data_IF_618213621866
#
_entry.id   IF_618213621866
#
_cell.length_a   1.000
_cell.length_b   1.000
_cell.length_c   1.000
_cell.angle_alpha   90.00
_cell.angle_beta   90.00
_cell.angle_gamma   90.00
#
_symmetry.space_group_name_H-M   'P 1'
#
loop_
_entity.id
_entity.type
_entity.pdbx_description
1 polymer ?
#
# COMPACT_ATOMS: atom_id res chain seq x y z
N UNK A 1 -8.86 -2.84 -21.69
CA UNK A 1 -8.94 -2.97 -20.25
C UNK A 1 -8.23 -2.58 -19.30
N UNK A 2 -8.86 -1.65 -18.71
CA UNK A 2 -7.53 -1.01 -17.59
C UNK A 2 -7.81 -2.03 -16.84
N UNK A 3 -6.33 -2.61 -16.44
CA UNK A 3 -5.86 -2.96 -15.32
C UNK A 3 -6.12 -2.29 -13.95
N UNK A 4 -6.90 -2.35 -13.08
CA UNK A 4 -7.19 -1.72 -12.24
C UNK A 4 -6.28 -2.58 -10.89
N UNK A 5 -5.67 -1.97 -9.99
CA UNK A 5 -5.13 -2.09 -8.94
C UNK A 5 -5.71 -3.03 -8.04
N UNK A 6 -5.79 -4.01 -7.42
CA UNK A 6 -5.70 -5.03 -6.49
C UNK A 6 -5.36 -4.58 -5.41
N UNK A 7 -6.85 -4.72 -4.16
CA UNK A 7 -6.96 -3.76 -3.25
C UNK A 7 -7.85 -5.02 -2.54
N UNK A 8 -6.93 -5.39 -1.43
CA UNK A 8 -7.22 -6.29 -0.17
C UNK A 8 -7.99 -5.48 1.29
N UNK A 9 -8.65 -5.56 1.57
CA UNK A 9 -9.40 -5.31 2.66
C UNK A 9 -8.56 -5.93 3.80
N UNK A 10 -8.01 -5.44 4.94
CA UNK A 10 -7.60 -5.38 6.52
C UNK A 10 -8.25 -5.70 7.38
N UNK A 11 -8.79 -6.52 7.93
CA UNK A 11 -9.55 -6.09 9.06
C UNK A 11 -9.18 -6.12 10.63
N UNK A 12 -8.05 -6.36 10.67
CA UNK A 12 -7.18 -7.10 11.97
C UNK A 12 -6.27 -5.82 12.13
N UNK A 13 -6.09 -4.76 13.68
CA UNK A 13 -5.14 -3.60 14.20
C UNK A 13 -4.07 -4.42 14.26
N UNK A 14 -3.43 -5.17 14.85
CA UNK A 14 -2.22 -5.25 15.01
C UNK A 14 -0.65 -5.76 13.69
N UNK A 15 0.61 -5.12 13.76
CA UNK A 15 1.24 -5.13 12.83
C UNK A 15 1.58 -6.83 12.63
N UNK A 16 1.79 -7.53 13.34
CA UNK A 16 1.44 -8.96 13.42
C UNK A 16 0.63 -9.88 12.74
N UNK A 17 -0.76 -9.58 12.89
CA UNK A 17 -1.73 -10.08 12.08
C UNK A 17 -1.75 -9.28 10.72
N UNK A 18 -1.16 -8.12 10.49
CA UNK A 18 -0.71 -7.72 9.17
C UNK A 18 -0.09 -8.88 8.26
N UNK A 19 1.12 -9.01 8.97
CA UNK A 19 1.87 -9.68 8.37
C UNK A 19 1.51 -11.21 8.25
N UNK A 20 0.84 -11.95 9.29
CA UNK A 20 -0.01 -12.97 9.37
C UNK A 20 -0.74 -13.35 7.73
N UNK A 21 -1.98 -12.21 7.42
CA UNK A 21 -2.88 -12.10 6.34
C UNK A 21 -1.36 -11.79 4.98
N UNK A 22 -0.58 -11.36 5.45
CA UNK A 22 0.54 -10.98 4.24
C UNK A 22 1.02 -12.58 3.58
N UNK A 23 1.55 -12.63 4.51
CA UNK A 23 2.10 -14.24 4.27
C UNK A 23 1.39 -15.40 4.09
N UNK A 24 -0.24 -15.32 4.40
CA UNK A 24 -1.11 -16.59 3.88
C UNK A 24 -1.35 -16.14 2.62
N UNK A 25 -1.42 -15.24 2.03
CA UNK A 25 -1.85 -14.85 0.78
C UNK A 25 -0.72 -15.39 0.27
N UNK A 26 0.83 -15.39 0.09
CA UNK A 26 2.00 -15.90 -0.64
C UNK A 26 2.09 -14.77 -1.05
N UNK A 27 1.80 -12.59 -0.69
CA UNK A 27 2.26 -11.74 -0.78
C UNK A 27 4.00 -11.95 -0.29
N UNK A 28 4.23 -12.16 0.38
CA UNK A 28 5.62 -12.45 0.44
C UNK A 28 6.11 -13.31 1.16
N UNK A 29 7.34 -13.62 1.58
CA UNK A 29 8.01 -15.23 2.24
C UNK A 29 8.23 -14.54 3.74
N UNK A 30 8.53 -16.00 4.87
CA UNK A 30 8.31 -15.34 6.29
C UNK A 30 9.68 -14.03 6.98
N UNK A 31 10.59 -13.69 6.02
CA UNK A 31 11.05 -13.06 6.34
C UNK A 31 10.67 -11.43 5.85
N UNK A 32 9.66 -11.34 5.44
CA UNK A 32 8.62 -9.87 5.21
C UNK A 32 8.96 -9.04 6.80
N UNK A 33 9.03 -8.00 6.55
CA UNK A 33 8.86 -7.10 7.92
C UNK A 33 7.98 -5.79 7.44
N UNK A 34 7.47 -5.19 8.46
CA UNK A 34 6.17 -4.62 8.28
C UNK A 34 7.03 -2.96 8.93
N UNK A 35 6.73 -1.79 7.80
CA UNK A 35 7.61 -0.33 8.36
C UNK A 35 6.13 0.85 7.97
N UNK A 36 6.10 1.36 8.94
CA UNK A 36 4.83 2.18 9.33
C UNK A 36 6.19 3.47 8.35
N UNK A 37 5.85 4.42 7.84
CA UNK A 37 6.58 5.81 6.82
C UNK A 37 5.55 6.64 7.22
N UNK A 38 6.26 7.81 6.78
CA UNK A 38 5.77 9.15 7.35
C UNK A 38 5.25 9.54 5.75
N UNK A 39 3.98 10.35 5.53
CA UNK A 39 3.49 10.25 4.17
C UNK A 39 3.78 11.95 3.98
N UNK A 40 4.26 12.07 2.71
CA UNK A 40 4.66 13.33 1.62
C UNK A 40 3.96 13.18 0.87
N UNK A 41 2.99 14.52 1.38
CA UNK A 41 1.70 15.03 0.84
C UNK A 41 1.72 15.55 -0.24
N UNK A 42 0.98 15.02 -1.68
CA UNK A 42 1.27 16.12 -2.92
C UNK A 42 2.71 15.13 -3.77
N UNK A 43 3.44 15.13 -3.11
CA UNK A 43 4.86 14.45 -3.83
C UNK A 43 4.72 12.63 -4.62
N UNK A 44 5.18 12.62 -5.69
CA UNK A 44 5.21 11.00 -5.94
C UNK A 44 6.39 10.52 -5.44
N UNK A 45 5.96 9.18 -4.58
CA UNK A 45 6.28 8.36 -3.84
C UNK A 45 6.89 7.17 -4.46
N UNK A 46 8.18 6.53 -4.68
CA UNK A 46 8.20 5.82 -4.66
C UNK A 46 9.09 4.61 -3.73
N UNK A 47 8.22 3.83 -3.56
CA UNK A 47 8.48 2.50 -2.51
C UNK A 47 9.91 1.69 -3.06
N UNK A 48 10.48 0.82 -2.08
CA UNK A 48 12.08 0.66 -2.29
C UNK A 48 11.52 -0.74 -3.50
N UNK A 49 12.53 -0.92 -4.06
CA UNK A 49 12.64 -2.47 -4.65
C UNK A 49 12.01 -3.65 -4.17
N UNK A 50 12.25 -3.54 -2.71
CA UNK A 50 12.07 -4.40 -1.69
C UNK A 50 10.36 -4.49 -1.15
N UNK A 51 9.58 -3.66 -1.83
CA UNK A 51 8.63 -3.34 -1.31
C UNK A 51 7.60 -4.23 -1.51
N UNK A 52 6.73 -5.54 -1.13
CA UNK A 52 6.05 -6.13 -1.78
C UNK A 52 4.60 -5.73 -1.14
N UNK A 53 4.41 -5.00 -0.95
CA UNK A 53 2.78 -4.26 -0.63
C UNK A 53 2.73 -3.17 0.13
N UNK A 54 1.83 -2.23 -0.08
CA UNK A 54 1.78 -0.57 0.23
C UNK A 54 0.67 -0.87 1.23
N UNK A 55 0.47 -0.55 2.66
CA UNK A 55 -1.14 -0.90 3.78
C UNK A 55 -1.48 1.14 3.77
N UNK A 56 -2.30 0.57 3.69
CA UNK A 56 -3.07 2.36 3.36
C UNK A 56 -3.97 1.85 5.00
N UNK A 57 -4.11 2.80 5.51
CA UNK A 57 -5.07 2.89 6.63
C UNK A 57 -5.81 3.45 6.85
N UNK A 58 -6.83 4.07 6.60
CA UNK A 58 -7.96 5.12 6.70
C UNK A 58 -8.88 5.37 7.81
N UNK A 59 -8.87 4.59 8.85
CA UNK A 59 -9.57 4.53 10.71
C UNK A 59 -9.45 5.77 11.22
N UNK A 60 -8.10 6.28 11.14
CA UNK A 60 -7.71 7.35 12.23
C UNK A 60 -7.84 8.52 11.28
N UNK A 61 -7.67 8.52 10.34
CA UNK A 61 -7.07 9.83 9.30
C UNK A 61 -7.73 9.85 7.97
N UNK A 62 -7.47 10.93 7.69
CA UNK A 62 -8.62 11.19 6.29
C UNK A 62 -7.70 11.56 4.88
N UNK A 63 -7.66 10.87 4.19
CA UNK A 63 -7.05 11.02 3.09
C UNK A 63 -7.28 10.01 2.15
N UNK A 64 -6.25 9.93 0.64
CA UNK A 64 -6.74 9.37 -0.02
C UNK A 64 -4.84 8.82 -0.96
N UNK A 65 -4.94 7.53 -1.07
CA UNK A 65 -3.34 7.62 -1.77
C UNK A 65 -3.91 6.82 -3.61
N UNK A 66 -3.29 7.84 -3.96
CA UNK A 66 -3.36 8.11 -5.53
C UNK A 66 -2.14 6.50 -6.29
N UNK A 67 -2.53 5.74 -7.34
CA UNK A 67 -1.12 5.16 -7.72
C UNK A 67 -1.55 5.14 -9.67
N UNK A 68 -0.30 5.67 -9.51
CA UNK A 68 0.18 5.83 -10.81
C UNK A 68 1.19 4.83 -11.68
N UNK A 69 0.86 4.57 -12.92
CA UNK A 69 2.36 3.59 -13.98
C UNK A 69 3.02 4.95 -14.22
N UNK A 70 4.55 4.45 -13.70
CA UNK A 70 5.84 5.35 -14.17
C UNK A 70 5.83 5.53 -15.47
N UNK A 71 5.31 4.48 -16.29
CA UNK A 71 6.30 4.57 -17.83
C UNK A 71 4.58 5.68 -18.19
N UNK A 72 3.79 6.04 -18.24
CA UNK A 72 2.94 6.66 -18.63
C UNK A 72 2.22 7.81 -18.00
N UNK A 73 2.98 7.84 -16.68
CA UNK A 73 2.15 9.04 -15.76
C UNK A 73 0.33 8.95 -15.86
N UNK A 74 0.00 7.68 -15.71
CA UNK A 74 -1.04 7.70 -15.85
C UNK A 74 -1.78 6.68 -14.27
N UNK A 75 -3.03 7.53 -13.73
CA UNK A 75 -4.00 6.90 -12.81
C UNK A 75 -4.32 5.55 -12.95
N UNK A 76 -3.89 4.13 -12.40
CA UNK A 76 -4.30 3.44 -12.40
C UNK A 76 -4.98 2.77 -11.45
N UNK A 77 -5.48 3.39 -10.40
CA UNK A 77 -6.37 3.04 -9.21
C UNK A 77 -5.59 4.05 -7.84
N UNK A 78 -6.55 3.17 -6.41
CA UNK A 78 -5.81 4.05 -5.51
C UNK A 78 -6.72 3.63 -4.66
N UNK A 79 -6.51 3.83 -2.66
CA UNK A 79 -7.24 4.23 -2.33
C UNK A 79 -7.90 5.23 -1.71
N UNK A 80 -9.02 4.94 -1.67
CA UNK A 80 -9.81 6.21 -1.53
C UNK A 80 -11.55 6.05 -0.13
N UNK A 81 -11.12 7.13 0.91
CA UNK A 81 -11.98 6.79 2.01
C UNK A 81 -13.62 6.61 1.82
N UNK A 82 -13.86 7.14 0.43
CA UNK A 82 -15.22 7.20 -0.24
C UNK A 82 -15.44 5.66 -0.73
N UNK A 83 -14.76 5.07 -0.61
CA UNK A 83 -15.04 3.44 -1.31
C UNK A 83 -14.07 2.60 -0.77
N UNK A 84 -13.26 2.85 0.08
CA UNK A 84 -12.48 1.98 0.86
C UNK A 84 -12.37 1.85 1.94
N UNK A 85 -13.40 1.23 3.14
CA UNK A 85 -13.22 1.15 4.58
C UNK A 85 -12.28 0.59 5.06
N UNK A 86 -11.22 1.33 5.91
CA UNK A 86 -10.51 0.56 6.84
C UNK A 86 -9.22 0.74 6.42
N UNK A 87 -8.56 -0.59 6.69
CA UNK A 87 -7.35 -0.47 6.75
C UNK A 87 -7.25 -1.10 5.06
N UNK A 88 -6.72 -0.79 3.80
CA UNK A 88 -6.40 -1.52 2.73
C UNK A 88 -5.27 -1.77 2.56
N UNK A 89 -4.56 -3.79 1.68
CA UNK A 89 -3.25 -3.68 1.66
C UNK A 89 -3.75 -3.44 -0.21
N UNK A 90 -2.55 -2.97 -0.54
CA UNK A 90 -2.45 -2.98 -2.15
C UNK A 90 -1.01 -3.55 -2.42
N UNK A 91 -0.72 -5.02 -2.93
CA UNK A 91 0.06 -5.78 -3.75
C UNK A 91 0.77 -4.79 -4.58
N UNK A 92 2.34 -4.58 -4.35
CA UNK A 92 2.67 -3.31 -5.52
C UNK A 92 3.89 -3.64 -6.43
N UNK A 93 3.54 -2.83 -7.37
CA UNK A 93 4.50 -3.31 -8.30
C UNK A 93 5.66 -2.36 -8.30
N UNK A 94 7.11 -1.97 -8.59
CA UNK A 94 8.21 -1.44 -8.82
C UNK A 94 7.63 -0.65 -10.24
N UNK A 95 6.82 -0.74 -11.29
CA UNK A 95 6.55 0.19 -12.42
C UNK A 95 5.50 1.13 -11.90
N UNK A 96 4.84 1.25 -10.80
CA UNK A 96 3.91 1.99 -10.20
C UNK A 96 4.36 3.35 -9.51
N UNK A 97 4.35 4.35 -9.06
CA UNK A 97 4.49 5.53 -8.16
C UNK A 97 3.31 5.55 -7.27
N UNK A 98 3.09 6.44 -5.92
CA UNK A 98 1.61 7.11 -5.55
C UNK A 98 2.13 8.32 -5.58
N UNK A 99 0.49 9.01 -5.10
CA UNK A 99 0.66 10.31 -4.47
C UNK A 99 -0.50 10.59 -3.49
N UNK A 100 0.00 10.65 -2.16
CA UNK A 100 -0.68 10.40 -1.23
C UNK A 100 -1.43 12.01 -0.88
N UNK A 101 -2.70 12.49 -0.50
CA UNK A 101 -3.74 13.26 0.08
C UNK A 101 -4.18 13.08 0.87
N UNK A 102 -3.96 14.42 1.99
CA UNK A 102 -4.56 14.14 3.31
C UNK A 102 -3.46 13.49 4.09
N UNK A 103 -3.66 12.82 5.24
CA UNK A 103 -2.85 11.96 6.28
C UNK A 103 -2.64 11.11 5.90
N UNK A 104 -2.99 10.01 5.08
CA UNK A 104 -3.14 8.45 5.42
C UNK A 104 -2.17 8.31 6.40
N UNK A 105 -2.30 6.72 7.28
CA UNK A 105 -1.04 6.30 7.35
C UNK A 105 -1.03 5.43 6.83
N UNK A 106 0.58 5.24 6.66
CA UNK A 106 1.39 4.16 5.36
C UNK A 106 2.21 3.31 6.16
N UNK A 107 2.04 2.26 5.61
CA UNK A 107 3.03 1.20 6.04
C UNK A 107 3.37 0.14 4.67
N UNK A 108 5.07 -0.11 4.84
CA UNK A 108 5.30 -0.86 3.74
C UNK A 108 5.81 -1.87 4.08
N UNK A 109 5.31 -3.27 3.77
CA UNK A 109 5.45 -4.39 3.58
C UNK A 109 7.04 -5.01 2.79
N UNK A 110 8.35 -4.95 3.04
CA UNK A 110 9.46 -4.99 2.71
C UNK A 110 9.51 -6.49 2.79
N UNK A 111 10.43 -7.13 1.82
CA UNK A 111 10.46 -8.76 1.73
C UNK A 111 11.69 -8.64 2.43
N UNK A 112 12.20 -9.55 2.83
CA UNK A 112 13.36 -9.96 3.69
C UNK A 112 14.89 -9.78 2.65
N UNK A 113 15.40 -9.34 3.18
CA UNK A 113 16.83 -9.50 2.34
C UNK A 113 17.44 -11.16 2.18
N UNK A 114 17.38 -11.83 0.97
CA UNK A 114 18.02 -12.95 1.35
C UNK A 114 19.69 -13.16 1.25
#
# INVERSE_FOLDING_TARGET
MSQGVQKITISVSSDDEILGIVKSKGICDESATLRWIPVNIGDPTEPSSETAAVIVDLTTSRGALRIYDKSTDSLIGGVFMDVDSGRTMVPWSNSWCFRASGSPRLAYIEMGKK
#
